data_IF_834229801863
#
_entry.id   IF_834229801863
#
_cell.length_a   1.000
_cell.length_b   1.000
_cell.length_c   1.000
_cell.angle_alpha   90.00
_cell.angle_beta   90.00
_cell.angle_gamma   90.00
#
_symmetry.space_group_name_H-M   'P 1'
#
loop_
_entity.id
_entity.type
_entity.pdbx_description
1 polymer ?
#
# COMPACT_ATOMS: atom_id res chain seq x y z
N UNK A 1 -7.13 -17.15 -7.49
CA UNK A 1 -7.91 -18.32 -7.22
C UNK A 1 -7.94 -18.43 -5.85
N UNK A 2 -9.22 -19.13 -5.57
CA UNK A 2 -9.69 -19.79 -4.06
C UNK A 2 -9.58 -21.37 -3.96
N UNK A 3 -8.89 -21.72 -2.94
CA UNK A 3 -8.79 -22.60 -2.21
C UNK A 3 -8.95 -23.16 -0.98
N UNK A 4 -9.04 -24.21 -0.91
CA UNK A 4 -9.38 -24.91 0.82
C UNK A 4 -8.59 -25.00 1.75
N UNK A 5 -8.49 -24.75 2.56
CA UNK A 5 -7.04 -25.57 3.88
C UNK A 5 -6.87 -26.88 3.44
N UNK A 6 -7.99 -27.65 3.04
CA UNK A 6 -8.10 -28.90 3.13
C UNK A 6 -7.26 -29.32 1.37
N UNK A 7 -7.47 -29.05 0.74
CA UNK A 7 -7.15 -28.89 -0.69
C UNK A 7 -6.14 -28.71 -0.55
N UNK A 8 -4.81 -27.46 -0.03
CA UNK A 8 -3.39 -26.97 0.30
C UNK A 8 -2.83 -27.88 0.73
N UNK A 9 -3.14 -29.01 1.71
CA UNK A 9 -2.94 -29.85 2.36
C UNK A 9 -2.35 -31.65 1.23
N UNK A 10 -3.63 -31.54 0.44
CA UNK A 10 -3.67 -32.48 -0.51
C UNK A 10 -2.63 -32.36 -1.77
N UNK A 11 -2.65 -31.26 -2.45
CA UNK A 11 -2.39 -30.67 -3.59
C UNK A 11 -0.86 -29.70 -3.35
N UNK A 12 -0.14 -30.25 -3.95
CA UNK A 12 1.41 -28.75 -4.26
C UNK A 12 0.74 -28.02 -5.14
N UNK A 13 1.39 -27.11 -4.76
CA UNK A 13 0.65 -25.49 -5.96
C UNK A 13 1.92 -25.89 -6.99
N UNK A 14 1.27 -25.47 -8.01
CA UNK A 14 2.74 -25.30 -8.99
C UNK A 14 2.66 -24.27 -9.09
N UNK A 15 4.22 -23.77 -8.59
CA UNK A 15 4.94 -22.20 -8.99
C UNK A 15 4.51 -21.45 -10.28
N UNK A 16 4.19 -21.94 -11.03
CA UNK A 16 4.15 -21.00 -11.97
C UNK A 16 2.32 -20.40 -12.29
N UNK A 17 1.59 -21.13 -11.17
CA UNK A 17 0.61 -20.26 -11.01
C UNK A 17 0.46 -19.12 -10.14
N UNK A 18 1.22 -19.41 -9.05
CA UNK A 18 1.61 -18.34 -8.41
C UNK A 18 2.24 -17.28 -9.36
N UNK A 19 2.65 -17.19 -10.00
CA UNK A 19 3.16 -16.17 -11.01
C UNK A 19 2.07 -14.93 -11.60
N UNK A 20 1.24 -16.34 -12.31
CA UNK A 20 0.16 -15.85 -12.67
C UNK A 20 -1.14 -15.15 -11.75
N UNK A 21 -1.20 -15.43 -10.90
CA UNK A 21 -2.49 -14.89 -10.04
C UNK A 21 -2.15 -15.58 -8.43
N UNK A 22 -2.72 -14.63 -7.64
CA UNK A 22 -2.68 -15.10 -5.94
C UNK A 22 -3.74 -16.26 -5.64
N UNK A 23 -3.31 -16.71 -4.78
CA UNK A 23 -4.24 -17.95 -4.38
C UNK A 23 -4.88 -17.43 -2.81
N UNK A 24 -5.90 -17.65 -2.52
CA UNK A 24 -6.63 -17.23 -1.55
C UNK A 24 -7.09 -18.20 -1.13
N UNK A 25 -6.60 -18.70 0.68
CA UNK A 25 -6.84 -19.65 1.27
C UNK A 25 -8.60 -19.74 1.93
N UNK A 26 -8.88 -20.35 1.64
CA UNK A 26 -10.44 -20.40 2.58
C UNK A 26 -10.38 -21.64 4.00
N UNK A 27 -11.08 -21.44 5.31
CA UNK A 27 -11.44 -22.28 6.41
C UNK A 27 -12.58 -22.19 6.44
N UNK A 28 -13.98 -22.76 6.22
CA UNK A 28 -15.19 -22.98 6.52
C UNK A 28 -15.33 -21.96 6.14
N UNK A 29 -15.13 -21.56 4.85
CA UNK A 29 -15.78 -20.64 3.96
C UNK A 29 -15.53 -19.28 4.14
N UNK A 30 -14.43 -18.74 4.81
CA UNK A 30 -14.14 -17.83 5.30
C UNK A 30 -12.48 -17.50 4.63
N UNK A 31 -12.19 -16.23 3.99
CA UNK A 31 -10.52 -16.49 3.86
C UNK A 31 -10.09 -16.17 4.81
N UNK A 32 -8.43 -16.71 5.02
CA UNK A 32 -8.00 -16.63 6.44
C UNK A 32 -6.30 -16.10 5.77
N UNK A 33 -6.02 -17.02 4.52
CA UNK A 33 -4.55 -16.61 4.18
C UNK A 33 -4.22 -16.88 2.88
N UNK A 34 -3.22 -15.47 1.82
CA UNK A 34 -3.39 -15.49 0.65
C UNK A 34 -1.84 -16.02 -0.21
N UNK A 35 -1.62 -16.75 -0.65
CA UNK A 35 -0.51 -16.95 -0.87
C UNK A 35 0.14 -16.20 -2.47
N UNK A 36 1.28 -15.40 -2.29
CA UNK A 36 1.57 -14.93 -3.48
C UNK A 36 3.04 -15.06 -4.23
N UNK A 37 3.26 -14.48 -5.00
CA UNK A 37 4.89 -14.60 -5.02
C UNK A 37 5.48 -13.14 -4.48
N UNK A 38 6.77 -14.07 -4.28
CA UNK A 38 7.87 -13.12 -3.31
C UNK A 38 8.50 -12.31 -3.85
N UNK A 39 8.20 -11.76 -5.59
CA UNK A 39 8.96 -10.72 -5.51
C UNK A 39 7.88 -9.60 -5.40
N UNK A 40 6.54 -9.98 -5.84
CA UNK A 40 5.08 -9.07 -5.72
C UNK A 40 5.01 -9.15 -4.28
N UNK A 41 5.10 -9.97 -3.58
CA UNK A 41 5.08 -9.31 -2.43
C UNK A 41 6.11 -8.64 -1.36
N UNK A 42 7.51 -8.00 -1.95
CA UNK A 42 8.49 -7.73 -1.62
C UNK A 42 8.32 -6.08 -1.88
N UNK A 43 7.75 -5.89 -3.64
CA UNK A 43 6.91 -4.58 -4.02
C UNK A 43 6.06 -4.13 -3.32
N UNK A 44 4.90 -5.04 -3.00
CA UNK A 44 3.98 -4.41 -2.20
C UNK A 44 4.16 -3.89 -0.66
N UNK A 45 4.88 -4.67 -0.07
CA UNK A 45 5.55 -3.86 0.95
C UNK A 45 6.22 -2.64 1.09
N UNK A 46 7.20 -2.47 0.09
CA UNK A 46 8.05 -1.46 -0.09
C UNK A 46 7.17 0.03 -0.70
N UNK A 47 6.11 -0.72 -1.61
CA UNK A 47 5.00 0.29 -1.76
C UNK A 47 3.84 0.68 -0.71
N UNK A 48 3.48 -0.18 0.17
CA UNK A 48 3.05 0.67 1.31
C UNK A 48 3.55 1.29 2.79
N UNK A 49 4.98 0.82 2.58
CA UNK A 49 5.81 1.92 3.25
C UNK A 49 5.98 3.20 2.59
N UNK A 50 5.69 3.34 1.45
CA UNK A 50 6.03 4.68 0.81
C UNK A 50 4.46 5.03 1.06
N UNK A 51 3.61 4.73 0.66
CA UNK A 51 2.59 5.23 0.84
C UNK A 51 2.41 5.75 2.52
N UNK A 52 2.62 4.74 3.33
CA UNK A 52 2.38 5.44 4.83
C UNK A 52 3.22 6.62 4.53
N UNK A 53 4.65 6.68 4.61
CA UNK A 53 5.49 8.16 4.65
C UNK A 53 4.78 9.08 3.51
N UNK A 54 4.49 8.80 2.30
CA UNK A 54 3.89 10.02 1.37
C UNK A 54 2.19 11.02 2.60
N UNK A 55 1.51 10.01 3.53
CA UNK A 55 0.24 10.29 3.98
C UNK A 55 0.87 10.86 5.22
N UNK A 56 1.71 10.54 5.85
CA UNK A 56 2.52 11.55 6.83
C UNK A 56 2.82 12.64 6.66
N UNK A 57 3.97 12.82 5.57
CA UNK A 57 3.85 14.23 4.74
C UNK A 57 3.25 15.34 4.38
N UNK A 58 1.78 14.30 3.77
CA UNK A 58 0.93 15.16 3.37
C UNK A 58 -0.03 15.56 4.66
N UNK A 59 -0.07 14.86 6.02
CA UNK A 59 -0.94 15.59 7.07
C UNK A 59 0.33 16.43 7.82
N UNK A 60 1.14 16.30 7.48
CA UNK A 60 2.42 17.55 8.41
C UNK A 60 2.13 18.77 7.09
N UNK A 61 2.18 18.59 6.03
CA UNK A 61 2.16 20.17 5.34
C UNK A 61 0.54 20.11 5.43
N UNK A 62 -0.51 19.97 5.72
CA UNK A 62 -1.95 20.28 5.86
C UNK A 62 -1.71 20.70 7.34
N UNK A 63 -1.01 19.86 8.48
CA UNK A 63 -0.83 20.61 10.07
C UNK A 63 -0.27 22.60 9.53
N UNK A 64 0.85 22.47 9.13
CA UNK A 64 1.86 23.94 8.96
C UNK A 64 0.77 24.74 8.02
N UNK A 65 0.22 24.57 7.17
CA UNK A 65 -1.02 25.12 6.30
C UNK A 65 -1.94 25.64 7.00
N UNK A 66 -2.15 24.72 8.45
CA UNK A 66 -3.46 25.13 9.41
C UNK A 66 -2.66 26.17 10.21
N UNK A 67 -1.81 26.08 10.68
CA UNK A 67 -0.85 26.54 11.89
C UNK A 67 -0.33 28.57 11.02
N UNK A 68 0.09 28.48 9.47
CA UNK A 68 0.19 29.02 8.89
C UNK A 68 -1.31 30.15 8.78
N UNK A 69 -2.51 29.82 9.19
CA UNK A 69 -3.75 30.49 8.78
C UNK A 69 -4.71 30.22 7.25
N UNK A 70 -3.82 28.97 7.10
CA UNK A 70 -4.49 28.22 5.57
C UNK A 70 -3.98 28.52 4.35
N UNK A 71 -2.95 29.81 4.90
CA UNK A 71 -1.81 30.03 3.39
C UNK A 71 -0.97 28.62 2.90
N UNK A 72 -0.89 28.19 1.95
CA UNK A 72 0.13 27.19 1.66
C UNK A 72 1.55 27.73 1.37
N UNK A 73 2.61 27.09 2.28
CA UNK A 73 4.05 27.35 2.21
C UNK A 73 4.42 27.99 0.89
N UNK A 74 4.12 27.18 -0.35
CA UNK A 74 4.07 27.49 -1.85
C UNK A 74 3.69 28.83 -1.97
N UNK A 75 2.44 29.30 -1.38
CA UNK A 75 1.60 30.54 -1.70
C UNK A 75 2.47 31.56 -0.98
N UNK A 76 3.25 31.56 0.12
CA UNK A 76 3.72 32.17 1.02
C UNK A 76 5.43 32.99 0.17
N UNK A 77 5.89 31.91 -0.05
CA UNK A 77 7.41 31.94 -1.10
C UNK A 77 7.05 33.10 -2.40
N UNK A 78 6.01 32.51 -3.14
CA UNK A 78 5.83 33.29 -4.44
C UNK A 78 5.09 34.65 -4.26
N UNK A 79 4.38 35.07 -3.32
CA UNK A 79 3.95 36.44 -2.58
C UNK A 79 4.75 37.34 -2.26
N UNK A 80 6.38 36.64 -1.34
CA UNK A 80 7.06 37.48 -0.81
C UNK A 80 8.38 37.90 -1.89
N UNK A 81 8.32 37.22 -3.50
CA UNK A 81 9.18 37.55 -4.44
C UNK A 81 8.56 38.69 -5.39
N UNK A 82 7.39 39.04 -5.12
CA UNK A 82 6.82 39.98 -5.61
C UNK A 82 7.12 41.69 -5.05
N UNK A 83 7.48 41.71 -4.53
CA UNK A 83 7.45 42.91 -3.53
C UNK A 83 8.96 43.62 -3.32
N UNK A 84 9.85 43.83 -4.66
CA UNK A 84 11.27 43.85 -4.79
C UNK A 84 11.77 44.90 -5.56
#
# INVERSE_FOLDING_TARGET
>A
MYITSTELKQNTIDPVVLKREDIVITKREKPFAIIVDYIKYNQLVQQAKQNEINKKLSALESLGEYSLGGKSYKELKAGANLDG
#
